data_IF_561245935025
#
_entry.id   IF_561245935025
#
_cell.length_a   1.000
_cell.length_b   1.000
_cell.length_c   1.000
_cell.angle_alpha   90.00
_cell.angle_beta   90.00
_cell.angle_gamma   90.00
#
_symmetry.space_group_name_H-M   'P 1'
#
loop_
_entity.id
_entity.type
_entity.pdbx_description
1 polymer ?
#
# COMPACT_ATOMS: atom_id res chain seq x y z
N UNK A 1 40.57 -36.59 8.18
CA UNK A 1 41.26 -35.37 6.78
C UNK A 1 40.20 -34.04 7.35
N UNK A 2 40.63 -32.91 8.11
CA UNK A 2 39.57 -31.91 8.48
C UNK A 2 40.15 -30.80 7.43
N UNK A 3 38.78 -30.58 7.40
CA UNK A 3 37.69 -29.46 6.13
C UNK A 3 38.62 -28.54 6.86
N UNK A 4 39.72 -27.91 6.01
CA UNK A 4 40.39 -26.50 6.49
C UNK A 4 39.28 -25.38 6.13
N UNK A 5 38.98 -24.79 7.19
CA UNK A 5 37.67 -23.63 6.85
C UNK A 5 38.44 -22.64 5.99
N UNK A 6 38.19 -22.42 4.71
CA UNK A 6 38.79 -21.81 3.37
C UNK A 6 38.58 -20.13 4.61
N UNK A 7 39.70 -19.44 4.85
CA UNK A 7 39.50 -17.84 5.39
C UNK A 7 38.57 -17.00 3.84
N UNK A 8 37.11 -16.80 4.23
CA UNK A 8 36.14 -16.18 3.30
C UNK A 8 36.93 -15.38 3.37
N UNK A 9 37.31 -14.95 1.70
CA UNK A 9 38.14 -13.61 1.32
C UNK A 9 37.66 -12.31 2.48
N UNK A 10 37.99 -11.30 3.17
CA UNK A 10 37.40 -10.31 3.00
C UNK A 10 36.54 -9.08 2.18
N UNK A 11 35.22 -9.24 2.33
CA UNK A 11 34.38 -8.59 1.48
C UNK A 11 35.01 -6.99 1.28
N UNK A 12 35.38 -6.85 0.30
CA UNK A 12 35.82 -5.68 0.00
C UNK A 12 35.12 -4.72 -1.54
N UNK A 13 34.25 -3.83 -1.24
CA UNK A 13 34.07 -3.06 -2.14
C UNK A 13 34.61 -2.23 -2.85
N UNK A 14 34.94 -2.48 -4.25
CA UNK A 14 36.35 -1.88 -5.05
C UNK A 14 35.44 -0.53 -5.63
N UNK A 15 33.98 -0.30 -5.79
CA UNK A 15 32.96 0.72 -6.51
C UNK A 15 32.92 1.90 -5.75
N UNK A 16 33.56 3.27 -6.37
CA UNK A 16 33.13 3.92 -5.57
C UNK A 16 31.99 4.89 -5.92
N UNK A 17 31.27 5.76 -5.35
CA UNK A 17 30.40 6.69 -5.37
C UNK A 17 30.57 7.48 -6.91
N UNK A 18 29.59 7.84 -7.27
CA UNK A 18 27.92 7.48 -7.42
C UNK A 18 28.01 6.29 -8.27
N UNK A 19 27.38 4.95 -7.48
CA UNK A 19 27.26 4.02 -8.16
C UNK A 19 25.92 3.65 -8.92
N UNK A 20 25.94 2.77 -9.71
CA UNK A 20 24.49 2.34 -10.93
C UNK A 20 24.06 1.64 -10.12
N UNK A 21 22.85 1.62 -9.75
CA UNK A 21 21.67 0.51 -9.96
C UNK A 21 20.70 0.00 -10.28
N UNK A 22 20.44 -0.92 -10.71
CA UNK A 22 19.74 -1.47 -11.70
C UNK A 22 18.35 -0.63 -10.92
N UNK A 23 17.46 -0.81 -12.52
CA UNK A 23 15.90 0.01 -11.38
C UNK A 23 15.28 -1.50 -10.91
N UNK A 24 15.51 -2.85 -11.53
CA UNK A 24 15.16 -3.78 -10.66
C UNK A 24 15.07 -4.05 -9.11
N UNK A 25 16.49 -3.47 -9.16
CA UNK A 25 17.22 -3.79 -7.91
C UNK A 25 16.52 -2.87 -7.28
N UNK A 26 16.79 -1.06 -7.52
CA UNK A 26 16.11 -0.63 -6.80
C UNK A 26 14.80 -0.57 -6.09
N UNK A 27 13.87 -1.19 -7.04
CA UNK A 27 12.55 -1.91 -6.76
C UNK A 27 12.17 -2.73 -5.81
N UNK A 28 12.96 -3.64 -6.13
CA UNK A 28 13.45 -5.03 -4.97
C UNK A 28 13.49 -4.10 -3.47
N UNK A 29 14.37 -3.35 -3.88
CA UNK A 29 14.72 -2.41 -2.10
C UNK A 29 13.57 -2.08 -1.76
N UNK A 30 12.71 -1.01 -2.67
CA UNK A 30 11.70 -0.47 -2.47
C UNK A 30 10.66 -0.95 -2.06
N UNK A 31 10.16 -2.51 -2.65
CA UNK A 31 8.69 -3.04 -2.56
C UNK A 31 8.75 -4.49 -1.87
N UNK A 32 10.04 -4.46 -1.87
CA UNK A 32 10.51 -6.24 -1.51
C UNK A 32 10.63 -6.97 -0.16
N UNK A 33 9.89 -5.66 0.63
CA UNK A 33 10.01 -6.41 2.39
C UNK A 33 8.53 -6.58 2.56
N UNK A 34 8.76 -7.64 3.82
CA UNK A 34 7.49 -7.80 3.96
C UNK A 34 6.05 -7.72 4.19
N UNK A 35 6.38 -6.30 5.05
CA UNK A 35 5.45 -5.43 5.29
C UNK A 35 4.75 -4.50 3.94
N UNK A 36 5.83 -4.39 3.07
CA UNK A 36 5.35 -3.77 1.79
C UNK A 36 4.39 -5.24 0.79
N UNK A 37 5.03 -6.34 0.80
CA UNK A 37 4.10 -7.52 0.02
C UNK A 37 2.79 -7.37 1.05
N UNK A 38 2.81 -7.34 2.05
CA UNK A 38 1.17 -7.65 2.64
C UNK A 38 0.16 -5.92 2.27
N UNK A 39 1.35 -4.91 2.80
CA UNK A 39 0.62 -3.85 1.93
C UNK A 39 0.03 -3.73 0.61
N UNK A 40 0.25 -4.39 0.05
CA UNK A 40 0.41 -4.42 -1.81
C UNK A 40 -0.65 -5.54 -2.08
N UNK A 41 -0.63 -6.61 -1.28
CA UNK A 41 -2.04 -7.62 -1.58
C UNK A 41 -3.29 -7.44 -0.63
N UNK A 42 -3.49 -6.38 0.27
CA UNK A 42 -3.95 -5.71 0.55
C UNK A 42 -4.73 -4.72 -0.07
N UNK A 43 -4.22 -3.59 -0.67
CA UNK A 43 -4.36 -3.07 -1.26
C UNK A 43 -4.84 -3.38 -2.91
N UNK A 44 -4.31 -4.67 -3.50
CA UNK A 44 -5.00 -5.37 -4.66
C UNK A 44 -6.51 -5.99 -4.04
N UNK A 45 -6.65 -6.45 -2.70
CA UNK A 45 -8.08 -7.26 -2.50
C UNK A 45 -8.80 -5.60 -2.29
N UNK A 46 -7.99 -4.56 -1.49
CA UNK A 46 -9.34 -3.53 -1.20
C UNK A 46 -9.78 -3.08 -2.46
N UNK A 47 -8.80 -2.33 -3.42
CA UNK A 47 -9.22 -2.01 -4.96
C UNK A 47 -10.20 -2.52 -5.49
N UNK A 48 -10.61 -3.74 -5.61
CA UNK A 48 -11.64 -4.75 -5.95
C UNK A 48 -12.63 -3.97 -5.22
N UNK A 49 -12.85 -4.13 -4.01
CA UNK A 49 -14.27 -3.43 -3.00
C UNK A 49 -14.42 -1.93 -3.37
N UNK A 50 -12.89 -1.03 -3.37
CA UNK A 50 -12.76 0.65 -4.10
C UNK A 50 -13.93 0.53 -5.18
N UNK A 51 -13.09 -0.13 -6.39
CA UNK A 51 -13.83 0.29 -7.91
C UNK A 51 -15.51 -0.58 -7.81
N UNK A 52 -15.86 -1.56 -6.83
CA UNK A 52 -16.94 -2.14 -7.09
C UNK A 52 -18.31 -1.38 -6.13
N UNK A 53 -17.74 -1.40 -5.11
CA UNK A 53 -18.65 -0.82 -3.88
C UNK A 53 -18.67 1.15 -4.00
N UNK A 54 -17.33 1.87 -3.62
CA UNK A 54 -17.34 3.40 -3.54
C UNK A 54 -17.95 4.16 -4.77
N UNK A 55 -17.60 3.55 -5.81
CA UNK A 55 -18.06 4.16 -6.85
C UNK A 55 -19.99 4.01 -6.54
N UNK A 56 -20.28 2.78 -6.44
CA UNK A 56 -21.70 2.66 -6.45
C UNK A 56 -22.33 3.23 -4.63
N UNK A 57 -21.35 4.00 -3.90
CA UNK A 57 -22.04 4.06 -2.55
C UNK A 57 -22.50 5.84 -2.60
N UNK A 58 -23.22 5.63 -1.34
CA UNK A 58 -24.13 7.04 -1.39
C UNK A 58 -22.78 7.70 0.19
N UNK A 59 -21.63 7.55 0.00
CA UNK A 59 -20.78 8.57 0.35
C UNK A 59 -20.26 9.87 -0.42
N UNK A 60 -20.54 9.01 -2.16
CA UNK A 60 -20.15 10.13 -2.67
C UNK A 60 -21.05 11.68 -3.11
N UNK A 61 -22.13 10.63 -2.68
CA UNK A 61 -23.14 12.29 -2.23
C UNK A 61 -22.54 13.27 -1.23
N UNK A 62 -22.67 12.87 -0.05
CA UNK A 62 -21.72 13.85 1.08
C UNK A 62 -20.88 14.70 0.06
N UNK A 63 -20.46 14.88 -0.91
CA UNK A 63 -19.31 15.27 -1.70
C UNK A 63 -20.48 16.31 -2.68
N UNK A 64 -21.05 15.65 -3.05
CA UNK A 64 -21.97 16.34 -3.98
C UNK A 64 -22.94 17.10 -3.76
N UNK A 65 -23.49 16.73 -2.06
CA UNK A 65 -24.92 17.82 -1.90
C UNK A 65 -24.27 19.11 -1.07
N UNK A 66 -23.37 19.84 -1.01
CA UNK A 66 -22.95 20.66 -0.56
C UNK A 66 -23.52 22.10 -0.77
N UNK A 67 -23.55 21.98 -2.30
CA UNK A 67 -24.06 23.52 -3.21
C UNK A 67 -25.00 23.51 -3.66
N UNK A 68 -25.90 22.22 -3.94
CA UNK A 68 -27.30 21.83 -4.73
C UNK A 68 -28.17 22.13 -3.85
N UNK A 69 -29.01 23.52 -4.45
CA UNK A 69 -30.62 23.79 -4.12
C UNK A 69 -31.14 22.98 -4.85
N UNK A 70 -31.90 21.83 -3.51
CA UNK A 70 -32.82 20.89 -3.90
C UNK A 70 -34.42 21.31 -4.63
N UNK A 71 -34.87 20.87 -5.59
CA UNK A 71 -36.30 21.02 -5.64
C UNK A 71 -37.30 19.68 -5.52
N UNK A 72 -38.63 20.01 -5.58
CA UNK A 72 -39.30 18.51 -5.77
C UNK A 72 -40.29 18.60 -6.60
N UNK A 73 -40.73 17.82 -7.61
CA UNK A 73 -41.85 17.56 -8.02
C UNK A 73 -42.48 16.35 -8.33
N UNK A 74 -43.66 15.68 -8.30
CA UNK A 74 -44.62 14.37 -8.29
C UNK A 74 -44.14 13.90 -9.99
N UNK A 75 -43.60 12.91 -9.76
CA UNK A 75 -43.65 11.60 -10.59
C UNK A 75 -44.07 10.47 -10.40
N UNK A 76 -43.66 8.88 -11.40
CA UNK A 76 -44.38 8.33 -11.27
C UNK A 76 -43.07 7.05 -11.11
N UNK A 77 -43.21 5.67 -10.56
CA UNK A 77 -42.59 4.85 -10.50
C UNK A 77 -42.71 3.92 -12.27
N UNK A 78 -41.90 3.78 -12.83
CA UNK A 78 -41.81 2.98 -13.87
C UNK A 78 -41.73 1.54 -13.95
N UNK A 79 -41.15 0.92 -13.26
CA UNK A 79 -40.35 -0.51 -13.07
C UNK A 79 -40.15 -0.54 -11.37
N UNK A 80 -39.87 -1.56 -10.65
CA UNK A 80 -38.96 -2.34 -9.59
C UNK A 80 -39.04 -3.30 -9.33
N UNK A 81 -37.57 -3.69 -9.83
CA UNK A 81 -36.57 -4.83 -9.85
C UNK A 81 -35.61 -4.94 -8.80
N UNK A 82 -35.79 -6.58 -8.63
CA UNK A 82 -35.00 -6.87 -7.13
C UNK A 82 -33.83 -6.76 -7.56
N UNK A 83 -32.88 -6.39 -6.61
CA UNK A 83 -31.17 -6.45 -6.88
C UNK A 83 -30.62 -7.46 -6.52
N UNK A 84 -31.11 -8.06 -5.64
CA UNK A 84 -30.52 -9.67 -5.44
C UNK A 84 -29.30 -9.67 -4.01
N UNK A 85 -29.56 -8.52 -3.94
CA UNK A 85 -28.62 -7.44 -2.64
C UNK A 85 -29.63 -7.55 -1.26
N UNK A 86 -29.13 -7.75 0.04
CA UNK A 86 -29.69 -7.74 1.26
C UNK A 86 -29.33 -7.01 1.90
N UNK A 87 -30.15 -5.99 3.20
CA UNK A 87 -29.04 -5.53 3.97
C UNK A 87 -30.03 -5.27 5.25
N UNK A 88 -28.95 -5.62 6.43
CA UNK A 88 -30.49 -6.28 7.65
C UNK A 88 -31.72 -6.98 7.33
N UNK A 89 -31.42 -8.36 6.43
CA UNK A 89 -32.26 -9.21 6.42
C UNK A 89 -33.58 -8.97 5.28
N UNK A 90 -33.05 -7.70 5.02
CA UNK A 90 -34.45 -6.81 3.99
C UNK A 90 -33.68 -6.74 2.80
N UNK A 91 -34.67 -7.32 1.57
CA UNK A 91 -34.16 -6.89 0.30
C UNK A 91 -34.24 -5.49 -0.09
N UNK A 92 -32.67 -5.60 -1.12
CA UNK A 92 -32.99 -4.04 -1.53
C UNK A 92 -33.94 -4.40 -3.10
N UNK A 93 -34.19 -2.84 -3.45
CA UNK A 93 -34.92 -2.75 -4.52
C UNK A 93 -34.70 -1.94 -5.44
N UNK A 94 -34.64 -1.71 -6.41
CA UNK A 94 -34.43 -1.17 -7.68
C UNK A 94 -35.66 -0.12 -8.71
N UNK A 95 -35.85 0.95 -7.99
CA UNK A 95 -37.01 2.05 -9.10
C UNK A 95 -36.69 2.63 -9.95
N UNK A 96 -37.07 2.22 -11.16
CA UNK A 96 -36.97 3.29 -12.20
C UNK A 96 -38.33 4.26 -12.29
N UNK A 97 -38.12 5.69 -12.48
CA UNK A 97 -38.84 6.38 -12.22
C UNK A 97 -38.70 7.68 -13.68
N UNK A 98 -39.91 8.01 -13.85
CA UNK A 98 -39.78 9.43 -14.33
C UNK A 98 -40.91 10.70 -13.53
N UNK A 99 -39.95 11.79 -14.11
CA UNK A 99 -41.14 12.92 -13.82
C UNK A 99 -40.94 14.20 -15.35
N UNK A 100 -41.92 14.99 -15.27
CA UNK A 100 -41.97 16.25 -16.54
C UNK A 100 -41.26 17.20 -16.03
N UNK A 101 -40.08 18.15 -16.64
CA UNK A 101 -39.96 19.58 -16.47
C UNK A 101 -39.70 20.24 -17.69
N UNK A 102 -40.34 21.32 -17.53
CA UNK A 102 -40.92 22.49 -19.00
C UNK A 102 -40.77 21.62 -20.02
N UNK A 103 -41.70 20.45 -20.17
CA UNK A 103 -42.39 19.69 -21.48
C UNK A 103 -41.39 18.74 -21.73
N UNK A 104 -39.95 18.28 -20.76
CA UNK A 104 -39.06 17.68 -20.77
C UNK A 104 -39.24 16.36 -20.18
N UNK A 105 -38.90 15.23 -20.42
CA UNK A 105 -39.37 14.00 -19.17
C UNK A 105 -38.02 13.51 -18.82
N UNK A 106 -37.69 13.31 -17.41
CA UNK A 106 -36.41 12.89 -17.02
C UNK A 106 -36.77 11.46 -16.72
N UNK A 107 -35.72 11.04 -16.28
CA UNK A 107 -35.70 9.09 -15.95
C UNK A 107 -34.27 8.98 -15.33
N UNK A 108 -34.64 8.61 -13.96
CA UNK A 108 -33.20 8.48 -12.85
C UNK A 108 -33.70 7.09 -12.06
N UNK A 109 -33.00 6.76 -11.36
CA UNK A 109 -32.70 5.01 -10.21
C UNK A 109 -32.74 5.65 -8.82
N UNK A 110 -33.84 4.85 -8.12
CA UNK A 110 -33.72 5.11 -6.52
C UNK A 110 -33.61 3.78 -6.16
N UNK A 111 -33.13 3.63 -4.88
CA UNK A 111 -32.55 2.67 -3.91
C UNK A 111 -33.75 2.42 -3.13
N UNK A 112 -34.53 1.11 -2.33
CA UNK A 112 -35.01 0.96 -0.94
C UNK A 112 -34.08 0.07 -0.34
N UNK A 113 -34.45 -0.14 1.05
CA UNK A 113 -34.69 -1.16 1.73
C UNK A 113 -35.86 -1.52 2.25
N UNK A 114 -36.22 -2.79 2.07
CA UNK A 114 -37.32 -3.57 2.42
C UNK A 114 -38.64 -2.71 1.64
N UNK A 115 -38.72 -1.74 1.92
CA UNK A 115 -40.10 -0.90 1.23
C UNK A 115 -40.42 -1.15 -0.31
N UNK A 116 -41.53 -1.60 -0.68
CA UNK A 116 -42.08 -2.28 -2.01
C UNK A 116 -43.00 -0.87 -2.45
N UNK A 117 -42.48 -0.17 -3.88
CA UNK A 117 -43.65 0.72 -4.25
C UNK A 117 -43.95 -0.19 -5.62
N UNK A 118 -45.08 -0.22 -6.31
CA UNK A 118 -45.56 -0.47 -7.42
C UNK A 118 -45.50 -0.02 -8.56
N UNK A 119 -45.15 -0.42 -9.90
CA UNK A 119 -45.40 0.38 -10.87
C UNK A 119 -46.80 1.59 -11.11
N UNK A 120 -46.68 2.20 -11.50
CA UNK A 120 -47.36 3.74 -11.66
C UNK A 120 -47.83 4.37 -10.75
N UNK A 121 -47.30 4.16 -9.23
CA UNK A 121 -47.07 4.72 -8.12
C UNK A 121 -46.38 6.07 -8.33
N UNK A 122 -47.70 6.98 -7.72
CA UNK A 122 -47.16 9.00 -7.97
C UNK A 122 -46.02 8.31 -6.50
N UNK A 123 -45.01 8.89 -6.74
CA UNK A 123 -43.81 9.42 -6.04
C UNK A 123 -43.32 11.18 -6.40
N UNK A 124 -43.07 11.76 -4.83
CA UNK A 124 -42.38 13.16 -5.12
C UNK A 124 -40.70 12.63 -5.23
N UNK A 125 -40.10 13.48 -6.76
CA UNK A 125 -38.58 12.97 -6.92
C UNK A 125 -37.99 14.35 -6.34
N UNK A 126 -36.99 14.40 -5.90
CA UNK A 126 -36.02 15.80 -5.38
C UNK A 126 -35.02 15.41 -6.68
N UNK A 127 -35.31 16.91 -7.27
CA UNK A 127 -34.22 16.98 -8.37
C UNK A 127 -33.37 18.26 -8.31
N UNK A 128 -31.75 18.39 -8.93
CA UNK A 128 -30.84 19.91 -8.81
C UNK A 128 -31.76 20.72 -10.38
N UNK A 129 -32.19 21.49 -9.64
CA UNK A 129 -32.70 22.67 -10.59
C UNK A 129 -31.48 22.79 -11.91
N UNK A 130 -30.28 23.07 -11.28
CA UNK A 130 -29.23 23.51 -12.91
C UNK A 130 -29.28 22.08 -13.62
N UNK A 131 -28.99 21.28 -13.04
CA UNK A 131 -28.59 20.02 -13.61
C UNK A 131 -29.94 18.47 -12.90
N UNK A 132 -31.42 18.94 -14.32
CA UNK A 132 -32.13 18.05 -13.51
C UNK A 132 -32.15 16.20 -13.82
N UNK A 133 -30.67 15.94 -14.26
CA UNK A 133 -30.91 14.46 -14.35
C UNK A 133 -30.07 14.02 -13.34
N UNK A 134 -29.50 14.58 -12.00
CA UNK A 134 -29.49 14.53 -11.02
C UNK A 134 -30.43 14.67 -10.26
N UNK A 135 -31.30 13.02 -9.98
CA UNK A 135 -32.71 12.94 -9.03
C UNK A 135 -32.74 12.12 -8.49
N UNK A 136 -33.63 11.91 -7.20
CA UNK A 136 -34.14 10.64 -6.59
C UNK A 136 -35.18 10.83 -5.75
N UNK A 137 -35.71 9.39 -5.80
CA UNK A 137 -37.50 9.31 -5.07
C UNK A 137 -37.28 10.29 -3.52
N UNK A 138 -37.80 10.57 -2.97
CA UNK A 138 -37.68 11.56 -1.92
C UNK A 138 -37.87 10.31 -0.36
N UNK A 139 -36.67 10.18 -0.12
CA UNK A 139 -36.56 9.06 1.25
C UNK A 139 -35.93 7.54 0.38
N UNK A 140 -35.60 7.47 -0.18
CA UNK A 140 -34.94 6.52 -1.35
C UNK A 140 -33.59 6.89 -1.79
N UNK A 141 -32.84 6.04 -1.41
CA UNK A 141 -31.18 6.06 -1.89
C UNK A 141 -30.91 6.19 -3.34
N UNK A 142 -29.58 6.49 -3.73
CA UNK A 142 -29.19 6.82 -5.20
C UNK A 142 -28.70 6.09 -5.56
N UNK A 143 -27.90 5.49 -4.50
CA UNK A 143 -27.26 3.86 -5.13
C UNK A 143 -27.69 2.78 -4.37
N UNK A 144 -27.32 1.68 -4.39
CA UNK A 144 -27.80 0.43 -4.30
C UNK A 144 -26.86 -0.33 -2.56
N UNK A 145 -25.65 0.27 -2.50
CA UNK A 145 -25.00 0.13 -1.22
C UNK A 145 -25.21 1.80 -0.43
N UNK A 146 -25.52 1.26 0.73
CA UNK A 146 -25.11 1.71 1.79
C UNK A 146 -24.15 2.78 2.09
N UNK A 147 -23.86 3.65 3.02
CA UNK A 147 -22.88 4.24 3.31
C UNK A 147 -21.47 3.35 4.22
N UNK A 148 -22.33 2.78 5.06
CA UNK A 148 -21.50 1.60 6.09
C UNK A 148 -20.70 0.55 4.91
N UNK A 149 -20.73 0.38 3.69
CA UNK A 149 -19.90 -0.50 2.58
C UNK A 149 -18.56 0.50 2.52
N UNK A 150 -18.67 1.48 3.17
CA UNK A 150 -17.62 3.08 2.55
C UNK A 150 -16.09 2.17 3.74
N UNK A 151 -16.63 1.61 5.00
CA UNK A 151 -16.27 0.67 5.76
C UNK A 151 -14.79 -0.16 5.38
N UNK A 152 -15.23 -0.70 3.96
CA UNK A 152 -14.29 -1.72 3.30
C UNK A 152 -13.57 -0.36 2.66
N UNK A 153 -13.80 0.26 2.68
CA UNK A 153 -12.14 1.29 1.87
C UNK A 153 -11.24 1.79 3.15
N UNK A 154 -11.23 1.35 4.20
CA UNK A 154 -10.50 1.10 5.23
C UNK A 154 -8.99 -0.01 4.57
N UNK A 155 -9.75 -1.13 4.01
CA UNK A 155 -9.05 -2.08 3.76
C UNK A 155 -7.44 -1.84 2.71
N UNK A 156 -8.13 -0.73 1.68
CA UNK A 156 -6.81 -0.39 0.49
C UNK A 156 -5.94 1.08 1.58
N UNK A 157 -6.67 1.25 2.39
CA UNK A 157 -6.20 2.38 2.83
C UNK A 157 -5.28 1.91 3.89
N UNK A 158 -5.34 0.80 5.02
CA UNK A 158 -4.50 -0.03 5.22
C UNK A 158 -3.60 -0.32 4.65
N UNK A 159 -3.42 -0.66 3.52
CA UNK A 159 -2.53 -1.34 2.71
C UNK A 159 -1.46 -0.43 2.35
N UNK A 160 -2.11 0.70 1.55
CA UNK A 160 -1.54 2.01 1.35
C UNK A 160 -0.01 2.73 3.04
N UNK A 161 -0.89 2.20 3.74
CA UNK A 161 -0.23 3.01 5.02
C UNK A 161 1.00 1.88 5.29
N UNK A 162 1.18 0.71 4.81
CA UNK A 162 1.81 -0.13 4.89
C UNK A 162 2.69 -0.26 4.23
N UNK A 163 2.32 0.65 3.05
CA UNK A 163 3.37 0.67 1.88
C UNK A 163 4.15 1.82 2.26
N UNK A 164 3.44 2.93 2.56
CA UNK A 164 4.26 4.44 3.04
C UNK A 164 5.01 4.19 3.96
N UNK A 165 4.79 3.57 5.22
CA UNK A 165 5.49 3.29 6.24
C UNK A 165 7.26 3.26 6.09
N UNK A 166 7.38 2.09 5.38
CA UNK A 166 8.94 1.47 4.98
C UNK A 166 9.37 2.42 4.01
N UNK A 167 8.44 2.55 3.05
CA UNK A 167 9.42 3.75 2.18
C UNK A 167 10.33 4.55 2.10
N UNK A 168 10.16 5.63 3.34
CA UNK A 168 10.77 6.43 3.91
C UNK A 168 12.57 5.67 4.12
N UNK A 169 12.39 5.03 4.40
CA UNK A 169 13.64 3.78 5.40
C UNK A 169 14.41 3.06 3.84
N UNK A 170 13.44 2.60 2.82
CA UNK A 170 13.64 2.23 1.87
C UNK A 170 14.51 2.95 0.84
N UNK A 171 14.04 3.86 0.71
CA UNK A 171 14.30 5.64 0.21
C UNK A 171 16.13 5.51 0.69
N UNK A 172 15.79 5.51 1.78
CA UNK A 172 17.15 6.09 2.61
C UNK A 172 18.23 4.86 2.16
N UNK A 173 18.26 3.54 2.27
CA UNK A 173 18.89 2.08 1.52
C UNK A 173 19.21 2.82 0.31
N UNK A 174 18.52 2.77 -0.72
CA UNK A 174 18.48 3.12 -2.01
C UNK A 174 20.10 4.45 -2.18
N UNK A 175 19.57 5.06 -1.18
CA UNK A 175 20.39 6.41 -1.41
C UNK A 175 21.90 6.26 -1.10
N UNK A 176 21.94 5.74 0.09
CA UNK A 176 23.11 5.38 0.77
C UNK A 176 23.80 4.19 -0.34
N UNK A 177 23.38 3.18 -1.45
CA UNK A 177 23.79 2.30 -1.98
C UNK A 177 24.17 3.20 -3.05
N UNK A 178 23.52 4.33 -3.55
CA UNK A 178 24.63 5.04 -4.60
C UNK A 178 25.31 5.92 -4.32
N UNK A 179 25.23 6.57 -3.20
CA UNK A 179 26.06 7.51 -2.79
C UNK A 179 27.02 7.66 -1.65
N UNK A 180 26.53 6.74 -0.72
CA UNK A 180 27.30 6.57 0.57
C UNK A 180 28.81 5.68 0.13
N UNK A 181 29.86 5.99 1.67
CA UNK A 181 30.95 5.35 1.45
C UNK A 181 30.74 3.86 2.28
N UNK A 182 31.81 3.21 1.98
CA UNK A 182 31.69 1.74 2.92
C UNK A 182 33.26 2.38 4.42
N UNK A 183 32.83 1.46 5.60
CA UNK A 183 34.03 1.68 6.56
C UNK A 183 33.36 0.82 7.12
N UNK A 184 34.52 0.22 7.95
CA UNK A 184 33.73 -0.93 9.32
C UNK A 184 33.70 -0.04 10.55
N UNK A 185 32.68 -0.97 10.78
CA UNK A 185 31.95 -0.72 12.24
C UNK A 185 32.55 -1.81 13.05
N UNK A 186 32.83 -1.52 14.83
CA UNK A 186 32.53 -2.18 15.59
C UNK A 186 31.48 -2.36 16.61
N UNK A 187 31.13 -3.51 16.62
CA UNK A 187 30.05 -3.69 17.31
C UNK A 187 30.79 -3.30 19.17
N UNK A 188 29.95 -2.05 19.49
CA UNK A 188 29.68 -1.62 20.94
C UNK A 188 28.82 -1.52 21.63
N UNK A 189 27.54 -1.97 21.20
CA UNK A 189 26.56 -2.52 22.01
C UNK A 189 25.46 -3.23 21.09
N UNK A 190 24.42 -4.45 22.26
CA UNK A 190 23.68 -5.12 21.75
C UNK A 190 22.10 -5.27 23.34
N UNK A 191 21.06 -5.01 22.40
CA UNK A 191 20.88 -4.98 23.91
C UNK A 191 19.10 -5.78 23.04
N UNK A 192 18.61 -6.28 24.52
CA UNK A 192 17.15 -6.83 23.50
C UNK A 192 16.03 -6.12 23.10
N UNK A 193 15.19 -5.77 22.18
CA UNK A 193 14.10 -4.78 21.99
C UNK A 193 12.80 -4.76 22.92
N UNK A 194 12.63 -6.33 22.80
CA UNK A 194 11.39 -7.07 23.74
C UNK A 194 10.55 -6.93 22.56
N UNK A 195 10.71 -7.21 21.32
CA UNK A 195 9.67 -7.40 20.50
C UNK A 195 10.36 -9.16 19.56
N UNK A 196 9.42 -9.68 19.75
CA UNK A 196 9.94 -11.33 18.68
C UNK A 196 8.81 -11.39 17.83
N UNK A 197 9.93 -12.14 16.87
CA UNK A 197 9.35 -12.08 15.30
C UNK A 197 9.41 -13.79 15.23
N UNK A 198 7.66 -14.32 14.81
CA UNK A 198 7.87 -15.44 14.61
C UNK A 198 8.02 -15.80 12.95
N UNK A 199 8.84 -16.63 12.98
CA UNK A 199 9.49 -17.39 11.35
C UNK A 199 9.12 -18.68 11.24
N UNK A 200 8.40 -19.28 10.82
CA UNK A 200 8.37 -20.82 10.57
C UNK A 200 7.99 -21.94 11.84
N UNK A 201 6.88 -20.77 12.58
CA UNK A 201 6.50 -21.84 13.79
C UNK A 201 7.42 -21.57 15.16
N UNK A 202 8.56 -21.33 14.68
CA UNK A 202 10.05 -20.48 16.11
C UNK A 202 9.83 -19.19 16.12
N UNK A 203 9.75 -18.38 17.39
CA UNK A 203 9.43 -17.04 18.23
C UNK A 203 11.04 -17.41 18.51
N UNK A 204 11.46 -16.18 17.87
CA UNK A 204 12.60 -15.77 17.77
C UNK A 204 12.95 -14.08 17.97
N UNK A 205 13.81 -13.60 19.35
CA UNK A 205 13.82 -12.44 19.85
C UNK A 205 14.73 -11.32 18.91
N UNK A 206 13.86 -10.11 18.63
CA UNK A 206 14.43 -9.35 18.16
C UNK A 206 15.95 -8.50 19.10
N UNK A 207 16.81 -8.20 18.40
CA UNK A 207 17.72 -6.98 18.89
C UNK A 207 18.06 -6.12 18.46
N UNK A 208 18.40 -5.15 19.08
CA UNK A 208 19.31 -3.41 18.59
C UNK A 208 20.94 -3.87 18.91
N UNK A 209 21.14 -3.19 17.89
CA UNK A 209 22.71 -3.30 17.45
C UNK A 209 23.56 -2.18 17.19
N UNK A 210 24.57 -1.77 17.94
CA UNK A 210 24.97 -0.65 17.60
C UNK A 210 26.62 -0.94 17.32
N UNK A 211 27.21 -0.13 16.26
CA UNK A 211 28.36 -0.64 15.37
C UNK A 211 28.97 1.16 15.86
N UNK A 212 29.93 1.02 16.23
CA UNK A 212 31.08 2.22 16.09
C UNK A 212 31.83 2.34 14.87
N UNK A 213 32.22 3.16 14.16
CA UNK A 213 32.94 3.50 12.73
C UNK A 213 33.59 4.83 12.98
N UNK A 214 34.40 5.42 12.35
CA UNK A 214 35.58 5.90 12.65
C UNK A 214 35.47 6.78 11.18
N UNK A 215 35.28 8.37 11.28
CA UNK A 215 35.45 9.27 10.20
C UNK A 215 36.23 10.39 10.55
N UNK A 216 36.86 10.48 9.26
CA UNK A 216 37.95 12.18 10.23
C UNK A 216 37.69 12.12 11.66
N UNK A 217 38.88 11.52 12.47
CA UNK A 217 38.89 11.22 13.44
C UNK A 217 37.52 11.54 14.73
N UNK A 218 36.58 11.34 14.04
CA UNK A 218 35.32 11.47 14.52
C UNK A 218 34.56 10.06 14.84
N UNK A 219 33.72 9.34 15.49
CA UNK A 219 33.33 8.49 16.36
C UNK A 219 32.11 8.33 16.20
N UNK A 220 31.12 7.41 15.10
CA UNK A 220 29.74 7.72 14.75
C UNK A 220 29.14 5.91 15.04
N UNK A 221 27.85 6.36 15.35
CA UNK A 221 27.17 5.08 15.44
C UNK A 221 26.24 4.37 14.71
N UNK A 222 26.59 3.32 13.62
CA UNK A 222 25.37 3.22 13.18
C UNK A 222 24.69 1.76 13.95
N UNK A 223 22.97 2.19 13.97
CA UNK A 223 21.73 1.56 14.80
C UNK A 223 21.42 0.09 13.71
N UNK A 224 21.37 -0.97 14.11
CA UNK A 224 20.08 -2.08 13.17
C UNK A 224 19.58 -2.71 14.45
N UNK A 225 18.54 -3.25 14.16
CA UNK A 225 17.57 -4.10 14.64
C UNK A 225 17.12 -5.62 13.74
N UNK A 226 17.68 -6.27 14.60
CA UNK A 226 17.45 -7.84 13.66
C UNK A 226 17.13 -9.01 14.49
N UNK A 227 16.34 -9.94 13.97
CA UNK A 227 16.20 -11.25 15.07
C UNK A 227 17.37 -12.13 14.28
N UNK A 228 18.28 -12.01 13.12
CA UNK A 228 19.24 -12.85 12.51
C UNK A 228 20.62 -12.20 13.05
N UNK A 229 20.55 -12.74 14.32
CA UNK A 229 21.95 -12.49 15.21
C UNK A 229 23.13 -12.91 13.98
N UNK A 230 23.09 -14.00 13.56
CA UNK A 230 24.23 -14.55 12.81
C UNK A 230 24.56 -13.58 11.68
N UNK A 231 23.95 -13.25 11.30
CA UNK A 231 24.24 -11.82 9.95
C UNK A 231 24.95 -10.63 10.35
N UNK A 232 25.09 -10.21 12.07
CA UNK A 232 25.60 -9.34 12.22
C UNK A 232 26.56 -9.57 13.70
N UNK A 233 27.39 -10.86 13.70
CA UNK A 233 28.23 -11.00 14.66
C UNK A 233 28.85 -12.25 14.25
N UNK A 234 28.87 -12.86 12.57
CA UNK A 234 29.33 -13.36 11.92
C UNK A 234 31.07 -13.01 11.87
N UNK A 235 31.70 -11.38 11.66
CA UNK A 235 32.70 -10.77 11.53
C UNK A 235 32.99 -9.83 12.69
N UNK A 236 34.19 -10.14 12.86
CA UNK A 236 34.81 -9.01 14.20
C UNK A 236 33.76 -7.17 14.11
N UNK A 237 33.81 -6.73 12.33
CA UNK A 237 33.09 -5.61 12.24
C UNK A 237 31.92 -5.65 10.94
N UNK A 238 31.29 -4.90 11.32
CA UNK A 238 30.68 -5.30 10.33
C UNK A 238 30.83 -4.32 9.21
N UNK A 239 30.37 -4.14 7.73
CA UNK A 239 30.26 -3.11 7.27
C UNK A 239 29.26 -2.40 6.94
N UNK A 240 29.46 -0.82 7.17
CA UNK A 240 29.05 -0.10 7.57
C UNK A 240 28.74 1.26 6.26
N UNK A 241 27.65 1.37 5.96
CA UNK A 241 27.17 2.34 4.55
C UNK A 241 27.42 3.81 5.07
N UNK A 242 27.82 4.87 5.25
CA UNK A 242 27.36 6.38 5.44
C UNK A 242 27.56 7.18 4.25
N UNK A 243 26.99 8.78 4.82
CA UNK A 243 27.21 9.42 3.47
C UNK A 243 28.39 10.45 4.27
N UNK A 244 29.36 10.56 3.15
CA UNK A 244 30.40 11.45 3.84
C UNK A 244 30.13 12.96 4.26
N UNK A 245 29.53 13.62 3.86
CA UNK A 245 28.88 14.68 4.11
C UNK A 245 27.58 15.11 5.31
N UNK A 246 27.53 13.84 6.00
CA UNK A 246 26.48 13.66 6.56
C UNK A 246 26.50 11.89 7.48
N UNK A 247 27.50 12.25 8.26
CA UNK A 247 28.02 10.42 8.87
C UNK A 247 27.18 9.85 9.83
N UNK A 248 26.30 10.16 10.29
CA UNK A 248 25.34 10.13 10.91
C UNK A 248 23.81 9.18 9.98
N UNK A 249 23.91 9.97 8.71
CA UNK A 249 22.89 9.35 7.61
C UNK A 249 23.85 7.70 7.57
N UNK A 250 23.49 6.99 7.97
CA UNK A 250 24.75 5.85 7.87
C UNK A 250 23.49 3.99 7.99
N UNK A 251 23.71 3.24 7.67
CA UNK A 251 23.35 1.85 7.92
C UNK A 251 23.99 0.47 8.13
N UNK A 252 23.91 -0.54 8.49
CA UNK A 252 24.73 -1.60 8.54
C UNK A 252 24.27 -2.59 8.01
N UNK A 253 25.17 -2.73 6.81
CA UNK A 253 24.95 -3.32 5.40
C UNK A 253 24.49 -4.79 5.33
N UNK A 254 24.79 -5.51 5.81
CA UNK A 254 24.01 -7.00 6.15
C UNK A 254 22.61 -7.16 7.04
N UNK A 255 22.60 -5.98 7.91
CA UNK A 255 20.68 -6.28 9.05
C UNK A 255 20.15 -5.92 7.75
N UNK A 256 20.26 -4.91 6.01
CA UNK A 256 19.52 -4.36 5.59
C UNK A 256 18.86 -5.67 4.90
N UNK A 257 17.35 -5.91 4.32
CA UNK A 257 17.07 -6.90 4.05
C UNK A 257 17.22 -6.85 2.08
N UNK A 258 17.13 -8.11 1.57
CA UNK A 258 17.30 -7.75 -0.16
C UNK A 258 18.24 -6.81 -0.26
N UNK A 259 19.37 -6.84 0.04
CA UNK A 259 20.63 -6.25 -0.08
C UNK A 259 21.52 -7.09 -1.33
N UNK A 260 22.08 -6.65 -2.32
CA UNK A 260 22.96 -6.91 -3.40
C UNK A 260 24.09 -7.80 -2.70
N UNK A 261 24.35 -8.67 -3.42
CA UNK A 261 25.78 -9.14 -2.69
C UNK A 261 27.37 -8.60 -3.54
N UNK A 262 27.76 -8.24 -2.17
CA UNK A 262 29.32 -8.10 -2.84
C UNK A 262 30.06 -8.85 -3.68
N UNK A 263 30.17 -8.94 -5.06
CA UNK A 263 30.75 -10.28 -5.64
C UNK A 263 32.64 -10.07 -5.40
N UNK A 264 33.53 -11.09 -5.89
CA UNK A 264 34.34 -11.42 -5.47
C UNK A 264 35.76 -10.03 -6.24
N UNK A 265 34.67 -9.57 -7.78
CA UNK A 265 34.97 -8.25 -8.00
C UNK A 265 35.10 -7.11 -7.36
N UNK A 266 34.41 -7.41 -5.77
CA UNK A 266 34.13 -5.82 -5.47
C UNK A 266 33.57 -5.03 -6.18
N UNK A 267 32.32 -5.25 -6.59
CA UNK A 267 30.97 -4.99 -7.00
C UNK A 267 29.28 -5.63 -6.68
N UNK A 268 28.65 -4.71 -6.50
CA UNK A 268 27.33 -4.98 -6.05
C UNK A 268 26.71 -5.41 -7.26
N UNK A 269 26.63 -7.18 -6.68
CA UNK A 269 25.31 -8.23 -7.79
C UNK A 269 24.17 -7.54 -8.15
N UNK A 270 23.73 -7.16 -9.60
CA UNK A 270 22.05 -7.35 -9.31
C UNK A 270 21.14 -8.50 -8.72
N UNK A 271 20.00 -7.79 -8.17
CA UNK A 271 19.21 -8.14 -7.44
C UNK A 271 18.33 -9.03 -8.34
N UNK A 272 18.21 -10.28 -9.28
CA UNK A 272 17.59 -10.80 -10.47
C UNK A 272 17.22 -12.38 -10.24
N UNK A 273 16.39 -12.55 -10.98
CA UNK A 273 15.80 -14.07 -10.88
C UNK A 273 14.94 -14.40 -9.59
N UNK A 274 14.85 -15.10 -8.58
CA UNK A 274 14.43 -15.45 -7.56
C UNK A 274 13.70 -14.46 -6.98
N UNK A 275 14.29 -13.63 -6.91
CA UNK A 275 13.94 -11.88 -5.44
C UNK A 275 12.77 -11.57 -6.60
N UNK A 276 13.12 -11.23 -7.99
CA UNK A 276 12.07 -10.33 -8.62
C UNK A 276 10.89 -10.79 -8.79
N UNK A 277 10.73 -11.86 -7.89
CA UNK A 277 9.03 -12.52 -8.00
C UNK A 277 8.59 -11.94 -6.94
N UNK A 278 8.96 -11.12 -5.86
CA UNK A 278 8.39 -9.80 -5.23
C UNK A 278 7.99 -8.78 -5.64
N UNK A 279 8.42 -8.64 -6.63
CA UNK A 279 7.53 -7.55 -7.90
C UNK A 279 6.28 -7.68 -8.07
N UNK A 280 6.09 -9.05 -8.60
CA UNK A 280 4.92 -9.60 -8.84
C UNK A 280 3.48 -8.84 -8.60
N UNK A 281 3.12 -8.79 -7.24
CA UNK A 281 2.31 -8.09 -6.48
C UNK A 281 2.01 -6.44 -6.52
N UNK A 282 3.44 -5.78 -6.82
CA UNK A 282 2.95 -4.38 -6.72
C UNK A 282 2.99 -4.23 -8.72
N UNK A 283 3.53 -4.88 -9.45
CA UNK A 283 3.48 -5.02 -10.81
C UNK A 283 1.85 -4.96 -11.13
N UNK A 284 1.15 -6.32 -10.47
CA UNK A 284 -0.17 -6.71 -10.84
C UNK A 284 -1.09 -5.61 -10.17
N UNK A 285 -0.71 -5.12 -9.13
CA UNK A 285 -1.96 -4.31 -8.35
C UNK A 285 -1.86 -2.78 -8.74
N UNK A 286 -0.48 -2.45 -9.77
CA UNK A 286 -0.97 -1.13 -10.22
C UNK A 286 -1.11 -1.64 -11.97
N UNK A 287 -1.39 -2.27 -12.57
CA UNK A 287 -1.42 -2.95 -13.86
C UNK A 287 -3.10 -3.07 -14.23
N UNK A 288 -3.69 -3.76 -12.51
CA UNK A 288 -4.89 -3.77 -12.24
C UNK A 288 -5.89 -2.86 -12.05
N UNK A 289 -5.27 -2.18 -11.21
CA UNK A 289 -5.66 -0.56 -10.59
C UNK A 289 -6.05 0.01 -12.23
N UNK A 290 -5.36 0.40 -12.89
CA UNK A 290 -4.56 1.33 -14.43
C UNK A 290 -5.76 0.63 -14.84
N UNK A 291 -6.23 -0.42 -15.28
CA UNK A 291 -6.80 -0.98 -16.44
C UNK A 291 -8.38 -0.98 -15.90
N UNK A 292 -8.55 -0.79 -14.51
CA UNK A 292 -9.98 -0.51 -14.05
C UNK A 292 -10.38 0.80 -14.34
N UNK A 293 -9.31 1.99 -13.82
CA UNK A 293 -9.59 3.20 -14.14
C UNK A 293 -9.50 3.56 -15.85
N UNK A 294 -9.39 2.83 -16.30
CA UNK A 294 -9.32 3.23 -18.22
C UNK A 294 -10.45 3.23 -18.65
N UNK A 295 -11.25 1.70 -17.83
CA UNK A 295 -12.53 1.29 -18.11
C UNK A 295 -13.81 1.29 -17.51
N UNK A 296 -13.36 2.41 -16.42
CA UNK A 296 -14.63 2.86 -15.57
C UNK A 296 -15.19 3.99 -15.66
#
# INVERSE_FOLDING_TARGET
MGLVHGQIPPRYLKELPPRRLDLITQAILLFGDVASQVGWLLLAMGSVFFWTIATNSEARLLLEERNVEWQSKPGFVIAADPTGLVENGQQIWKYRYSFGLNGRRYFGESYSVGKKFDPRQTVFIRYDAGHPGRNYIIGLRRFAHSSKADWFLLVPLFGLLLLVLPLRENLRVVRLLKIGDFTRGRLVNKYPTGETIRKGGTVMPEFRYSFEFEYKGVKYLANCRTHETDKVEDEETEIVLFNRYEPTFNLVYDAVPNMPHINEEGKMAPLRGLKARVLFLPVFTVVFNGVYFVFS
#
